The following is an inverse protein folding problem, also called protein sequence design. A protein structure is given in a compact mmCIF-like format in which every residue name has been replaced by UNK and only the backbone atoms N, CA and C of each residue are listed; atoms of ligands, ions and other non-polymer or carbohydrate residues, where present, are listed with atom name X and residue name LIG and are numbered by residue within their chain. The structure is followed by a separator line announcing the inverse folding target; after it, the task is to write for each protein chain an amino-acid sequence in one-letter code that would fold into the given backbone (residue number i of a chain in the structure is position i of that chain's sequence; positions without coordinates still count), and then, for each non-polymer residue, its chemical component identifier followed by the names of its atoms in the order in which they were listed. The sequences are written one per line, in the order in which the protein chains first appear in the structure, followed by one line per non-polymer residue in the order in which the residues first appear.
data_IF_311873396044
#
_entry.id   IF_311873396044
#
_cell.length_a   1.000
_cell.length_b   1.000
_cell.length_c   1.000
_cell.angle_alpha   90.00
_cell.angle_beta   90.00
_cell.angle_gamma   90.00
#
_symmetry.space_group_name_H-M   'P 1'
#
loop_
_entity.id
_entity.type
_entity.pdbx_description
1 polymer ?
#
# COMPACT_ATOMS: atom_id res chain seq x y z
N UNK A 1 15.18 -1.75 -6.21
CA UNK A 1 13.37 -1.88 -7.37
C UNK A 1 12.44 -0.57 -7.06
N UNK A 2 11.59 -0.12 -7.79
CA UNK A 2 11.44 1.35 -7.21
C UNK A 2 9.79 0.67 -7.11
N UNK A 3 9.14 1.18 -5.82
CA UNK A 3 7.75 0.90 -5.41
C UNK A 3 6.79 1.45 -5.75
N UNK A 4 5.88 0.95 -6.39
CA UNK A 4 4.50 1.57 -6.76
C UNK A 4 4.06 2.06 -5.94
N UNK A 5 3.22 3.37 -6.45
CA UNK A 5 2.71 4.66 -4.63
C UNK A 5 1.99 3.53 -3.84
N UNK A 6 1.11 2.53 -4.14
CA UNK A 6 0.67 1.62 -3.12
C UNK A 6 1.63 1.32 -1.54
N UNK A 7 2.33 0.68 -2.65
CA UNK A 7 3.54 -0.19 -1.23
C UNK A 7 4.05 1.20 -0.75
N UNK A 8 4.97 1.69 -1.55
CA UNK A 8 5.49 3.11 -1.22
C UNK A 8 4.69 3.71 0.33
N UNK A 9 3.12 3.89 -0.03
CA UNK A 9 2.71 4.54 1.12
C UNK A 9 2.22 3.42 2.32
N UNK A 10 1.88 1.98 1.80
CA UNK A 10 2.20 1.20 3.17
C UNK A 10 3.14 0.75 3.67
N UNK A 11 4.42 0.54 2.67
CA UNK A 11 5.41 0.65 3.68
C UNK A 11 6.44 1.26 4.75
N UNK A 12 6.01 3.10 3.89
CA UNK A 12 6.63 4.23 4.66
C UNK A 12 5.59 4.96 5.44
N UNK A 13 4.77 5.04 4.51
CA UNK A 13 3.86 6.96 4.91
C UNK A 13 2.72 6.31 6.18
N UNK A 14 2.32 4.77 5.53
CA UNK A 14 1.50 4.20 7.14
C UNK A 14 2.21 4.14 8.36
N UNK A 15 3.46 3.20 8.40
CA UNK A 15 4.62 3.32 9.49
C UNK A 15 4.54 4.45 10.12
N UNK A 16 4.73 5.48 9.30
CA UNK A 16 5.45 6.38 9.79
C UNK A 16 4.49 7.62 10.57
N UNK A 17 3.03 7.59 9.96
CA UNK A 17 1.72 8.00 10.61
C UNK A 17 1.73 7.41 12.19
N UNK A 18 1.74 5.79 12.13
CA UNK A 18 1.38 5.09 13.59
C UNK A 18 2.84 5.42 14.74
N UNK A 19 3.38 5.85 14.14
CA UNK A 19 5.06 6.47 15.16
C UNK A 19 4.78 7.54 15.97
N UNK A 20 4.01 8.58 14.75
CA UNK A 20 3.83 10.18 15.31
C UNK A 20 2.75 9.84 16.27
N UNK A 21 1.34 8.81 15.90
CA UNK A 21 0.57 8.73 16.62
C UNK A 21 0.82 8.42 17.99
N UNK A 22 1.84 7.15 17.72
CA UNK A 22 1.99 6.17 19.31
C UNK A 22 3.12 7.86 20.02
N UNK A 23 4.02 8.20 19.38
CA UNK A 23 4.74 9.32 20.11
C UNK A 23 3.90 10.30 20.60
N UNK A 24 3.13 10.81 19.99
CA UNK A 24 2.03 11.72 20.39
C UNK A 24 1.16 11.29 21.76
N UNK A 25 0.59 9.90 21.60
CA UNK A 25 -0.57 9.48 22.99
C UNK A 25 0.90 9.26 23.96
N UNK A 26 2.15 8.68 23.93
CA UNK A 26 2.98 8.88 24.90
C UNK A 26 3.25 10.50 25.41
N UNK A 27 3.86 11.35 24.64
CA UNK A 27 4.35 12.61 24.96
C UNK A 27 3.37 13.04 25.57
N UNK A 28 2.07 14.03 25.35
CA UNK A 28 0.77 14.50 25.29
C UNK A 28 -0.12 13.79 26.34
N UNK A 29 -0.23 12.61 26.06
CA UNK A 29 -1.46 11.88 27.55
C UNK A 29 -0.80 10.97 28.63
N UNK A 30 1.01 10.66 28.18
CA UNK A 30 1.01 10.10 29.30
C UNK A 30 1.15 8.85 29.53
N UNK A 31 -0.02 7.86 28.31
CA UNK A 31 -0.24 6.43 28.12
C UNK A 31 1.21 5.67 27.47
N UNK A 32 0.72 4.52 28.46
CA UNK A 32 1.96 3.05 28.60
C UNK A 32 1.70 2.51 27.32
N UNK A 33 2.48 1.86 26.75
CA UNK A 33 2.39 0.58 25.56
C UNK A 33 1.53 0.21 25.35
N UNK A 34 0.91 -0.43 26.79
CA UNK A 34 0.05 -1.27 26.46
C UNK A 34 -1.53 -0.41 26.11
N UNK A 35 -2.12 0.39 26.97
CA UNK A 35 -3.17 1.38 26.11
C UNK A 35 -2.30 2.21 25.29
N UNK A 36 -1.59 2.31 24.76
CA UNK A 36 -1.63 3.07 23.34
C UNK A 36 -2.02 1.68 22.24
N UNK A 37 -1.50 0.47 22.24
CA UNK A 37 -1.93 -1.02 21.56
C UNK A 37 -3.15 -1.09 21.74
N UNK A 38 -4.02 -0.43 22.43
CA UNK A 38 -5.32 -0.30 22.40
C UNK A 38 -5.95 0.74 21.76
N UNK A 39 -5.46 1.53 21.28
CA UNK A 39 -6.21 2.44 21.13
C UNK A 39 -5.46 2.24 19.26
N UNK A 40 -4.47 2.33 19.14
CA UNK A 40 -3.88 2.08 17.76
C UNK A 40 -3.97 0.73 17.18
N UNK A 41 -5.17 -0.22 18.32
CA UNK A 41 -5.18 -1.52 17.54
C UNK A 41 -3.87 -2.39 17.20
N UNK A 42 -3.05 -2.26 17.99
CA UNK A 42 -2.30 -2.74 17.42
C UNK A 42 -1.82 -3.69 18.49
N UNK A 43 -0.84 -4.68 18.53
CA UNK A 43 0.15 -4.99 20.06
C UNK A 43 1.30 -4.06 20.21
N UNK A 44 1.29 -4.31 21.58
CA UNK A 44 2.42 -3.70 22.45
C UNK A 44 3.99 -3.70 22.21
N UNK A 45 4.26 -4.71 21.45
CA UNK A 45 5.50 -5.15 20.64
C UNK A 45 5.81 -4.27 19.21
N UNK A 46 4.45 -4.19 18.52
CA UNK A 46 4.48 -3.33 17.46
C UNK A 46 4.69 -1.57 17.67
N UNK A 47 4.25 -1.56 19.12
CA UNK A 47 4.14 -0.22 19.48
C UNK A 47 5.76 0.56 20.20
N UNK A 48 6.33 -0.58 21.10
CA UNK A 48 7.55 -0.46 20.91
C UNK A 48 8.58 -0.55 19.72
N UNK A 49 8.01 -1.34 18.98
CA UNK A 49 9.12 -0.81 17.49
C UNK A 49 8.91 0.28 16.90
N UNK A 50 7.41 0.96 16.98
CA UNK A 50 7.42 2.30 16.93
C UNK A 50 8.09 3.44 17.36
N UNK A 51 8.25 3.21 18.60
CA UNK A 51 8.54 3.93 19.53
C UNK A 51 10.50 4.17 19.21
N UNK A 52 11.05 3.10 19.10
CA UNK A 52 12.04 2.44 19.06
C UNK A 52 12.87 3.18 17.44
N UNK A 53 11.91 3.49 16.90
CA UNK A 53 11.97 4.30 15.33
C UNK A 53 12.59 2.59 14.28
N UNK A 54 12.22 1.66 15.35
CA UNK A 54 12.36 0.00 14.15
C UNK A 54 11.28 0.40 12.92
N UNK A 55 10.33 0.99 12.79
CA UNK A 55 9.29 1.11 12.18
C UNK A 55 8.89 2.83 12.02
N UNK A 56 8.75 2.71 11.42
CA UNK A 56 8.43 4.45 10.58
C UNK A 56 9.58 5.05 10.70
N UNK A 57 10.97 4.31 9.99
CA UNK A 57 12.11 4.87 9.90
C UNK A 57 12.16 6.05 9.33
N UNK A 58 11.35 6.80 8.31
CA UNK A 58 11.15 8.18 7.79
C UNK A 58 10.28 8.94 9.02
N UNK A 59 10.71 10.48 9.33
CA UNK A 59 10.14 11.44 9.72
C UNK A 59 9.58 12.31 8.86
N UNK A 60 8.58 12.92 9.52
CA UNK A 60 7.57 14.21 8.84
C UNK A 60 8.52 15.08 9.60
N UNK A 61 8.67 16.16 8.63
CA UNK A 61 9.41 17.37 9.00
C UNK A 61 8.54 18.63 8.93
N UNK A 62 7.44 19.15 8.01
CA UNK A 62 6.69 19.70 8.31
C UNK A 62 5.93 19.46 9.53
N UNK A 63 6.15 21.03 10.33
CA UNK A 63 5.15 21.26 11.62
C UNK A 63 4.00 21.07 11.47
N UNK A 64 3.46 21.69 10.57
CA UNK A 64 1.92 21.72 10.24
C UNK A 64 1.25 20.23 10.06
N UNK A 65 2.33 19.47 9.64
CA UNK A 65 1.38 18.06 9.90
C UNK A 65 1.30 17.61 11.16
N UNK A 66 2.85 17.65 11.89
CA UNK A 66 2.96 17.53 13.47
C UNK A 66 1.74 17.83 14.26
N UNK A 67 1.28 19.07 14.42
CA UNK A 67 -0.19 19.72 14.53
C UNK A 67 -1.06 19.60 14.18
N UNK A 68 -1.19 18.88 12.89
CA UNK A 68 -2.81 17.75 12.43
C UNK A 68 -2.78 16.60 13.32
N UNK A 69 -1.28 15.93 13.18
CA UNK A 69 -1.54 14.54 14.18
C UNK A 69 -1.69 14.80 15.03
N UNK A 70 -1.63 15.97 15.97
CA UNK A 70 -2.08 15.65 17.22
C UNK A 70 -3.28 16.07 17.68
N UNK A 71 -3.70 16.83 16.69
CA UNK A 71 -5.64 17.13 16.61
C UNK A 71 -6.30 15.54 16.63
N UNK A 72 -5.64 14.86 15.67
CA UNK A 72 -6.57 13.51 14.96
C UNK A 72 -6.57 12.88 16.59
N UNK A 73 -5.14 13.05 17.15
CA UNK A 73 -4.48 11.96 18.35
C UNK A 73 -6.15 12.59 19.45
N UNK A 74 -5.66 13.74 19.70
CA UNK A 74 -6.76 14.49 19.93
C UNK A 74 -8.45 13.72 19.96
N UNK A 75 -8.69 14.26 18.85
CA UNK A 75 -10.17 13.43 18.65
C UNK A 75 -10.31 11.91 18.99
N UNK A 76 -9.29 11.21 18.94
CA UNK A 76 -9.23 9.74 18.95
C UNK A 76 -9.50 9.44 20.22
N UNK A 77 -9.05 10.28 21.54
CA UNK A 77 -8.73 10.38 22.75
C UNK A 77 -9.97 10.77 23.13
N UNK A 78 -10.40 12.12 22.74
CA UNK A 78 -11.57 12.60 23.57
C UNK A 78 -13.13 12.16 23.06
N UNK A 79 -12.96 12.14 21.82
CA UNK A 79 -14.55 12.07 20.99
C UNK A 79 -14.99 10.70 20.85
N UNK A 80 -14.16 9.66 21.57
CA UNK A 80 -15.26 8.34 21.76
C UNK A 80 -15.17 7.56 20.10
N UNK A 81 -15.78 8.62 19.04
CA UNK A 81 -16.49 8.54 17.62
C UNK A 81 -15.17 8.77 16.68
N UNK A 82 -14.70 9.33 16.78
CA UNK A 82 -13.08 9.19 15.91
C UNK A 82 -12.32 8.32 15.60
N UNK A 83 -13.23 6.59 15.00
CA UNK A 83 -11.85 5.33 14.53
C UNK A 83 -10.64 5.90 13.87
N UNK A 84 -9.64 5.52 15.16
CA UNK A 84 -7.97 5.32 14.40
C UNK A 84 -7.67 5.52 13.10
N UNK A 85 -8.82 4.55 12.55
CA UNK A 85 -8.38 4.14 11.24
C UNK A 85 -8.95 5.24 9.76
N UNK A 86 -9.92 6.17 10.39
CA UNK A 86 -10.90 7.19 10.10
C UNK A 86 -9.41 8.11 9.84
N UNK A 87 -8.82 8.93 11.23
CA UNK A 87 -7.93 9.42 11.82
C UNK A 87 -6.18 9.48 10.97
N UNK A 88 -5.99 7.85 10.32
CA UNK A 88 -4.99 7.65 9.45
C UNK A 88 -5.23 8.03 8.33
N UNK A 89 -6.62 7.69 7.87
CA UNK A 89 -6.91 8.33 6.06
C UNK A 89 -6.61 9.71 6.66
N UNK A 90 -7.74 10.45 6.99
CA UNK A 90 -7.27 11.79 6.88
C UNK A 90 -5.75 12.22 7.03
N UNK A 91 -4.85 12.13 7.78
CA UNK A 91 -3.61 12.40 7.73
C UNK A 91 -2.45 12.03 6.53
N UNK A 92 -3.01 10.56 6.20
CA UNK A 92 -2.37 10.58 4.84
C UNK A 92 -3.12 11.11 3.49
N UNK A 93 -4.18 11.51 3.65
CA UNK A 93 -4.99 12.83 2.64
C UNK A 93 -3.87 13.82 2.85
N UNK A 94 -3.75 14.49 4.10
CA UNK A 94 -3.10 15.63 4.07
C UNK A 94 -1.63 15.77 3.41
N UNK A 95 -0.91 14.25 4.20
CA UNK A 95 0.38 14.03 3.30
C UNK A 95 0.50 14.07 1.79
N UNK A 96 -0.50 13.27 1.62
CA UNK A 96 -0.56 13.02 -0.49
C UNK A 96 -0.40 14.42 -0.91
N UNK A 97 -1.53 15.06 -0.35
CA UNK A 97 -1.95 16.54 -1.19
C UNK A 97 -1.07 17.67 -1.03
N UNK A 98 0.33 17.59 0.40
CA UNK A 98 1.48 17.93 0.29
C UNK A 98 2.53 17.63 -0.69
N UNK A 99 2.18 16.90 -1.72
CA UNK A 99 3.77 16.17 -2.43
C UNK A 99 4.48 15.79 -1.93
N UNK A 100 4.37 15.41 -0.33
CA UNK A 100 5.07 14.93 0.54
C UNK A 100 6.44 15.42 0.88
N UNK A 101 6.06 16.36 1.85
CA UNK A 101 7.80 16.57 3.31
C UNK A 101 8.01 15.00 3.84
N UNK A 102 8.09 14.03 3.06
CA UNK A 102 8.76 13.16 3.52
C UNK A 102 9.46 12.80 1.75
N UNK A 103 11.06 12.98 2.31
CA UNK A 103 11.48 12.17 1.06
C UNK A 103 11.55 11.74 -0.32
N UNK A 104 10.68 11.79 -1.27
CA UNK A 104 10.48 11.32 -2.86
C UNK A 104 8.63 11.40 -3.24
N UNK A 105 8.85 11.72 -4.38
CA UNK A 105 8.38 11.95 -5.16
C UNK A 105 7.45 10.50 -5.68
N UNK A 106 5.87 10.23 -5.59
CA UNK A 106 5.83 9.41 -6.18
C UNK A 106 4.16 9.06 -5.92
N UNK A 107 3.25 10.30 -6.30
CA UNK A 107 1.73 10.43 -6.29
C UNK A 107 1.28 9.19 -7.41
N UNK A 108 0.44 8.46 -6.56
CA UNK A 108 -1.26 7.84 -7.37
C UNK A 108 -2.82 8.39 -7.43
N UNK A 109 -2.85 9.32 -8.40
CA UNK A 109 -4.18 10.08 -8.52
C UNK A 109 -5.67 9.23 -8.24
N UNK A 110 -5.66 8.20 -8.03
CA UNK A 110 -6.67 7.11 -8.17
C UNK A 110 -6.92 6.16 -6.82
N UNK A 111 -6.12 7.21 -6.13
CA UNK A 111 -6.25 5.95 -4.47
C UNK A 111 -6.71 6.64 -3.32
N UNK A 112 -8.15 6.94 -3.58
CA UNK A 112 -9.22 7.82 -2.71
C UNK A 112 -9.35 6.70 -1.73
N UNK A 113 -9.36 4.75 -1.55
CA UNK A 113 -9.56 3.95 -0.41
C UNK A 113 -8.67 3.20 -0.79
N UNK A 114 -7.91 2.54 0.62
CA UNK A 114 -7.13 1.70 1.02
C UNK A 114 -6.54 1.29 0.46
N UNK A 115 -5.30 1.84 1.18
CA UNK A 115 -3.85 1.20 0.27
C UNK A 115 -3.32 0.18 0.85
N UNK A 116 -3.79 -0.53 2.10
CA UNK A 116 -4.01 -1.92 2.26
C UNK A 116 -4.36 -3.24 1.66
N UNK A 117 -5.84 -3.23 1.38
CA UNK A 117 -6.88 -3.55 0.07
C UNK A 117 -5.64 -4.05 -0.84
N UNK A 118 -5.61 -2.78 -1.41
CA UNK A 118 -4.62 -2.59 -2.91
C UNK A 118 -3.52 -3.49 -2.66
N UNK A 119 -2.37 -3.59 -1.75
CA UNK A 119 -1.62 -4.00 -1.64
C UNK A 119 -1.78 -5.49 -1.18
N UNK A 120 -2.35 -5.87 -0.12
CA UNK A 120 -2.54 -7.38 0.03
C UNK A 120 -3.64 -8.10 -0.96
N UNK A 121 -4.46 -7.62 -0.91
CA UNK A 121 -5.05 -8.05 -1.89
C UNK A 121 -5.06 -8.38 -3.45
N UNK A 122 -5.48 -7.26 -3.91
CA UNK A 122 -5.23 -6.54 -5.39
C UNK A 122 -4.05 -6.90 -6.41
N UNK A 123 -2.77 -6.17 -5.17
CA UNK A 123 -1.68 -6.14 -6.32
C UNK A 123 -0.53 -7.65 -6.49
N UNK A 124 -0.83 -8.78 -5.47
CA UNK A 124 -0.93 -10.40 -5.83
C UNK A 124 -1.01 -10.80 -6.91
N UNK A 125 -2.88 -10.60 -7.10
CA UNK A 125 -3.35 -10.61 -8.31
C UNK A 125 -3.05 -10.31 -9.42
N UNK A 126 -2.77 -9.42 -9.68
CA UNK A 126 -1.89 -8.28 -10.70
C UNK A 126 -0.79 -8.94 -11.17
N UNK A 127 0.10 -9.27 -10.33
CA UNK A 127 1.42 -9.45 -9.86
C UNK A 127 1.32 -11.20 -10.99
N UNK A 128 0.31 -11.74 -10.65
CA UNK A 128 0.48 -12.92 -11.05
C UNK A 128 -0.01 -13.39 -12.20
N UNK A 129 -1.30 -12.31 -12.50
CA UNK A 129 -1.60 -12.27 -13.67
C UNK A 129 -0.39 -12.33 -15.25
N UNK A 130 -0.04 -10.81 -14.65
CA UNK A 130 1.15 -10.06 -15.39
C UNK A 130 1.99 -11.05 -15.75
N UNK A 131 2.86 -11.78 -14.48
CA UNK A 131 3.90 -13.41 -14.78
C UNK A 131 3.02 -14.24 -15.49
N UNK A 132 1.97 -14.70 -15.55
CA UNK A 132 1.20 -16.09 -16.28
C UNK A 132 1.08 -15.36 -17.66
N UNK A 133 0.58 -13.98 -17.95
CA UNK A 133 0.75 -13.34 -19.60
C UNK A 133 1.67 -13.48 -20.28
N UNK A 134 2.79 -12.99 -19.53
CA UNK A 134 4.24 -12.57 -20.70
C UNK A 134 4.85 -13.88 -20.49
N UNK A 135 4.99 -14.74 -19.56
CA UNK A 135 5.69 -16.21 -20.04
C UNK A 135 4.49 -17.04 -21.39
N UNK A 136 3.26 -16.95 -21.10
CA UNK A 136 2.36 -17.68 -21.68
C UNK A 136 2.28 -17.37 -23.37
N UNK A 137 2.10 -15.64 -23.46
CA UNK A 137 2.04 -15.01 -24.24
C UNK A 137 3.13 -14.64 -25.38
N UNK A 138 4.14 -13.95 -23.96
CA UNK A 138 5.07 -13.29 -24.61
C UNK A 138 6.63 -13.96 -24.48
N UNK A 139 6.76 -15.72 -24.77
CA UNK A 139 7.85 -16.16 -24.12
C UNK A 139 9.05 -15.57 -23.28
N UNK A 140 8.31 -15.39 -22.71
CA UNK A 140 9.53 -14.23 -21.44
C UNK A 140 10.08 -15.74 -20.48
N UNK A 141 11.36 -15.83 -20.09
CA UNK A 141 11.84 -16.44 -19.07
C UNK A 141 11.11 -15.93 -17.37
N UNK A 142 11.51 -17.03 -16.39
CA UNK A 142 11.41 -15.90 -14.81
C UNK A 142 12.49 -14.58 -15.07
N UNK A 143 13.23 -14.78 -15.20
CA UNK A 143 14.49 -13.79 -14.94
C UNK A 143 13.94 -12.35 -15.52
N UNK A 144 13.45 -12.53 -16.91
CA UNK A 144 13.11 -11.99 -18.15
C UNK A 144 11.67 -10.95 -17.50
N UNK A 145 10.63 -11.43 -16.91
CA UNK A 145 9.50 -11.14 -15.97
C UNK A 145 10.02 -10.33 -14.84
N UNK A 146 10.80 -11.00 -14.16
CA UNK A 146 11.23 -10.20 -13.00
C UNK A 146 12.20 -8.76 -12.85
N UNK A 147 13.17 -8.48 -13.98
CA UNK A 147 13.19 -7.57 -14.31
C UNK A 147 12.10 -6.47 -15.06
N UNK A 148 11.28 -6.69 -16.03
CA UNK A 148 10.62 -5.86 -16.65
C UNK A 148 9.11 -5.54 -15.24
N UNK A 149 9.00 -6.72 -14.29
CA UNK A 149 8.22 -6.41 -13.21
C UNK A 149 8.54 -5.67 -12.23
N UNK A 150 9.80 -5.31 -12.10
CA UNK A 150 10.60 -4.75 -10.76
C UNK A 150 10.54 -5.54 -9.73
N UNK A 151 10.50 -6.89 -10.07
CA UNK A 151 10.36 -8.54 -8.71
C UNK A 151 11.56 -8.89 -8.80
N UNK A 152 11.65 -9.68 -7.65
CA UNK A 152 12.84 -10.74 -7.26
C UNK A 152 12.19 -11.80 -8.61
N UNK A 153 12.78 -12.88 -9.01
CA UNK A 153 12.54 -14.34 -9.50
C UNK A 153 12.03 -15.40 -8.78
N UNK A 154 12.43 -15.57 -7.23
CA UNK A 154 11.82 -15.49 -6.09
C UNK A 154 10.38 -15.30 -6.05
N UNK A 155 10.01 -14.36 -6.24
CA UNK A 155 8.64 -13.50 -6.06
C UNK A 155 7.58 -13.97 -7.50
N UNK A 156 8.26 -13.64 -8.61
CA UNK A 156 7.84 -14.39 -10.10
C UNK A 156 7.39 -15.65 -9.95
N UNK A 157 8.56 -16.64 -8.71
CA UNK A 157 8.15 -18.29 -9.05
C UNK A 157 7.51 -18.35 -7.85
N UNK A 158 6.75 -17.66 -6.68
CA UNK A 158 5.97 -17.55 -5.83
C UNK A 158 4.68 -17.66 -6.62
N UNK A 159 4.67 -16.50 -7.44
CA UNK A 159 3.56 -16.38 -8.22
C UNK A 159 2.32 -17.11 -8.70
N UNK A 160 4.02 -17.33 -9.70
CA UNK A 160 3.37 -19.03 -10.39
C UNK A 160 2.97 -20.22 -10.15
N UNK A 161 3.79 -20.49 -8.82
CA UNK A 161 3.03 -21.75 -7.93
C UNK A 161 1.65 -21.55 -7.19
N UNK A 162 0.79 -20.48 -7.49
CA UNK A 162 -0.32 -20.16 -7.01
C UNK A 162 -0.29 -20.09 -5.38
N UNK A 163 1.18 -19.85 -4.63
CA UNK A 163 1.40 -19.92 -3.19
C UNK A 163 0.96 -18.42 -2.83
N UNK A 164 0.73 -17.38 -3.64
CA UNK A 164 0.39 -15.75 -3.73
C UNK A 164 -0.65 -15.36 -5.23
N UNK A 165 -1.71 -14.63 -4.51
CA UNK A 165 -2.99 -14.14 -5.09
C UNK A 165 -3.72 -14.98 -6.03
N UNK A 166 -4.63 -15.92 -4.91
CA UNK A 166 -5.01 -17.21 -5.57
C UNK A 166 -6.44 -16.57 -5.77
N UNK A 167 -6.82 -15.60 -5.63
CA UNK A 167 -8.23 -15.16 -6.06
C UNK A 167 -8.27 -14.69 -8.00
N UNK A 168 -9.28 -15.58 -8.48
CA UNK A 168 -9.61 -15.73 -9.52
C UNK A 168 -10.74 -14.69 -10.08
N UNK A 169 -9.76 -13.96 -11.17
CA UNK A 169 -10.49 -13.12 -11.92
C UNK A 169 -11.47 -13.60 -12.93
N UNK A 170 -12.49 -13.68 -12.59
CA UNK A 170 -14.28 -14.32 -13.79
C UNK A 170 -14.17 -13.03 -15.01
N UNK A 171 -14.25 -12.08 -14.55
CA UNK A 171 -14.51 -11.02 -15.86
C UNK A 171 -13.45 -10.85 -17.04
N UNK A 172 -14.51 -11.45 -18.23
CA UNK A 172 -13.90 -11.55 -19.46
C UNK A 172 -12.85 -10.06 -19.81
N UNK A 173 -14.02 -8.97 -19.74
CA UNK A 173 -13.41 -7.48 -20.28
C UNK A 173 -11.82 -7.31 -19.41
N UNK A 174 -12.29 -7.26 -17.94
CA UNK A 174 -10.87 -7.55 -17.12
C UNK A 174 -9.65 -8.01 -17.78
N UNK A 175 -10.09 -9.81 -17.82
CA UNK A 175 -8.84 -10.38 -18.93
C UNK A 175 -7.93 -9.90 -19.48
N UNK A 176 -9.27 -8.97 -20.84
CA UNK A 176 -8.81 -8.56 -21.95
C UNK A 176 -7.51 -7.04 -21.86
N UNK A 177 -8.16 -6.59 -21.02
CA UNK A 177 -7.26 -5.32 -20.29
C UNK A 177 -6.12 -5.39 -20.04
N UNK A 178 -6.05 -6.82 -18.51
CA UNK A 178 -4.78 -7.22 -18.32
C UNK A 178 -4.03 -8.01 -19.47
N UNK A 179 -4.67 -8.04 -20.26
CA UNK A 179 -3.73 -9.26 -21.99
C UNK A 179 -3.51 -7.71 -22.30
N UNK A 180 -3.91 -6.55 -22.80
CA UNK A 180 -3.40 -5.65 -23.54
C UNK A 180 -2.32 -4.81 -22.33
N UNK A 181 -2.49 -4.79 -21.26
CA UNK A 181 -1.75 -4.10 -20.70
C UNK A 181 -0.50 -5.05 -20.57
N UNK A 182 -0.21 -6.66 -20.59
CA UNK A 182 1.01 -7.42 -20.69
C UNK A 182 1.31 -7.22 -21.99
N UNK A 183 0.87 -7.11 -23.10
CA UNK A 183 1.51 -6.55 -24.41
C UNK A 183 2.16 -5.18 -24.46
N UNK A 184 1.89 -4.75 -23.81
CA UNK A 184 2.50 -3.07 -23.58
C UNK A 184 3.61 -2.78 -22.34
N UNK A 185 3.83 -4.09 -21.31
CA UNK A 185 4.73 -4.22 -20.85
C UNK A 185 5.77 -4.60 -21.07
N UNK A 186 5.43 -6.07 -21.98
CA UNK A 186 6.48 -6.47 -22.83
C UNK A 186 7.39 -5.83 -23.59
N UNK A 187 6.85 -4.60 -24.64
CA UNK A 187 7.30 -4.18 -25.14
C UNK A 187 7.78 -2.63 -24.53
N UNK A 188 7.22 -2.36 -23.39
CA UNK A 188 7.69 -0.98 -22.29
C UNK A 188 9.02 -1.50 -21.43
N UNK A 189 8.93 -0.57 -20.88
CA UNK A 189 10.01 -0.63 -19.46
C UNK A 189 9.66 -0.48 -18.17
N UNK A 190 10.40 -0.58 -17.11
CA UNK A 190 9.44 -0.80 -15.95
C UNK A 190 9.07 0.43 -15.57
N UNK A 191 9.03 1.76 -16.38
CA UNK A 191 7.96 2.67 -16.04
C UNK A 191 6.70 2.37 -16.65
N UNK A 192 6.78 1.69 -17.87
CA UNK A 192 5.51 0.83 -18.57
C UNK A 192 4.61 -0.15 -17.07
N UNK A 193 5.36 -0.96 -16.60
CA UNK A 193 5.01 -1.71 -15.69
C UNK A 193 4.39 -1.12 -14.62
N UNK A 194 4.94 -0.01 -14.01
CA UNK A 194 4.49 0.75 -12.91
C UNK A 194 2.79 1.17 -13.29
N UNK A 195 2.66 1.95 -14.35
CA UNK A 195 1.79 2.74 -15.06
C UNK A 195 0.92 1.55 -15.40
N UNK A 196 0.54 0.65 -15.87
CA UNK A 196 -0.59 -0.27 -16.19
C UNK A 196 -0.42 -1.36 -14.61
N UNK A 197 0.10 -1.33 -13.73
CA UNK A 197 -0.05 -1.69 -12.77
C UNK A 197 -1.02 -1.10 -11.89
N UNK A 198 -1.17 0.26 -12.21
CA UNK A 198 -1.59 1.37 -11.56
C UNK A 198 -3.24 1.65 -12.18
N UNK A 199 -3.37 1.44 -13.77
CA UNK A 199 -4.43 1.36 -14.66
C UNK A 199 -5.20 0.17 -13.58
N UNK A 200 -4.35 -1.02 -13.92
CA UNK A 200 -5.61 -2.46 -13.70
C UNK A 200 -5.76 -2.19 -12.27
N UNK A 201 -5.19 -1.80 -11.46
CA UNK A 201 -5.60 -1.48 -10.26
C UNK A 201 -7.17 -0.61 -9.95
N UNK A 202 -6.67 0.43 -10.96
CA UNK A 202 -7.84 0.91 -10.82
C UNK A 202 -9.05 0.34 -11.23
N UNK A 203 -9.03 -0.32 -12.55
CA UNK A 203 -10.18 -1.12 -13.10
C UNK A 203 -10.27 -2.18 -12.24
N UNK A 204 -9.79 -3.05 -10.86
CA UNK A 204 -10.28 -4.18 -10.81
C UNK A 204 -11.12 -3.36 -9.25
N UNK A 205 -10.35 -2.25 -8.50
CA UNK A 205 -11.15 -1.59 -7.47
C UNK A 205 -12.71 -1.32 -7.82
N UNK A 206 -12.98 -0.56 -9.33
CA UNK A 206 -14.11 0.19 -9.89
C UNK A 206 -14.92 -0.64 -10.17
N UNK A 207 -14.41 -2.04 -10.16
CA UNK A 207 -15.35 -3.57 -10.54
C UNK A 207 -15.43 -4.30 -8.96
N UNK A 208 -16.79 -4.94 -9.11
CA UNK A 208 -17.12 -5.61 -8.19
C UNK A 208 -16.88 -7.13 -8.48
N UNK A 209 -15.87 -7.37 -9.36
CA UNK A 209 -15.54 -8.75 -10.02
C UNK A 209 -14.62 -9.50 -9.54
N UNK A 210 -14.13 -8.80 -7.84
CA UNK A 210 -12.83 -9.24 -7.14
C UNK A 210 -13.91 -10.44 -6.26
N UNK A 211 -14.02 -11.52 -6.61
CA UNK A 211 -14.73 -12.22 -5.44
C UNK A 211 -13.90 -12.94 -4.61
N UNK A 212 -14.30 -12.75 -3.42
CA UNK A 212 -13.43 -12.61 -2.27
C UNK A 212 -13.39 -11.39 -1.44
N UNK A 213 -13.65 -9.83 -1.62
CA UNK A 213 -13.36 -8.73 -1.00
C UNK A 213 -14.26 -8.82 -0.11
N UNK A 214 -15.66 -9.88 -0.08
CA UNK A 214 -16.99 -9.64 1.25
C UNK A 214 -16.44 -9.93 2.59
N UNK A 215 -16.17 -8.97 3.27
CA UNK A 215 -16.16 -9.22 4.91
C UNK A 215 -16.98 -8.19 4.72
#
# INVERSE_FOLDING_TARGET
MEKIPCEYIVWNVLPTIRKEFAKSLMRNYNFNQNKIAEILELTPSAVSQYLSNKRGVVDIIDDQILVEIDKSVKNIVTKGSAKFSTETCRICTILKNKKLAINKSTYCKGCDKICETAVWEILPVIRKEFSKNLIKYHKFNQKKVSEVLGLSEAAVSRYLSRKRGNIKISDKKIKEEIQKSTTRIAEGNSKTAFEETCRICTILKSSESIIGLKK
#
